data_IF_013869566199
#
_entry.id   IF_013869566199
#
_cell.length_a   1.000
_cell.length_b   1.000
_cell.length_c   1.000
_cell.angle_alpha   90.00
_cell.angle_beta   90.00
_cell.angle_gamma   90.00
#
_symmetry.space_group_name_H-M   'P 1'
#
loop_
_entity.id
_entity.type
_entity.pdbx_description
1 polymer ?
#
# COMPACT_ATOMS: atom_id res chain seq x y z
N UNK A 1 17.23 11.94 -2.21
CA UNK A 1 17.17 12.96 -0.93
C UNK A 1 17.60 12.39 0.16
N UNK A 2 18.14 12.85 1.39
CA UNK A 2 18.59 12.64 2.72
C UNK A 2 17.48 12.56 3.53
N UNK A 3 17.48 11.54 4.45
CA UNK A 3 16.20 11.85 5.03
C UNK A 3 15.75 12.89 6.07
N UNK A 4 17.35 13.81 6.51
CA UNK A 4 17.22 14.76 7.23
C UNK A 4 16.77 16.14 6.60
N UNK A 5 16.84 15.89 5.53
CA UNK A 5 16.35 17.03 4.58
C UNK A 5 15.11 17.34 3.99
N UNK A 6 14.17 16.10 4.79
CA UNK A 6 12.84 16.08 5.20
C UNK A 6 12.25 16.85 6.05
N UNK A 7 11.13 17.76 5.41
CA UNK A 7 10.23 18.11 6.65
C UNK A 7 9.74 17.25 8.23
N UNK A 8 10.11 17.98 9.24
CA UNK A 8 10.01 17.14 11.05
C UNK A 8 9.14 16.78 10.88
N UNK A 9 7.36 17.32 10.17
CA UNK A 9 6.12 16.93 10.58
C UNK A 9 5.94 15.77 9.52
N UNK A 10 6.57 15.51 8.79
CA UNK A 10 6.47 14.11 7.94
C UNK A 10 7.47 13.03 7.89
N UNK A 11 8.56 13.53 8.29
CA UNK A 11 10.02 12.82 8.64
C UNK A 11 9.48 11.40 9.43
N UNK A 12 8.95 11.37 10.39
CA UNK A 12 8.40 9.94 11.57
C UNK A 12 8.23 9.15 10.70
N UNK A 13 7.15 9.43 9.63
CA UNK A 13 6.48 8.75 8.45
C UNK A 13 6.98 8.13 7.08
N UNK A 14 7.93 8.75 7.31
CA UNK A 14 8.90 8.01 5.91
C UNK A 14 8.98 6.89 5.63
N UNK A 15 10.21 6.01 6.75
CA UNK A 15 10.23 4.79 6.42
C UNK A 15 8.96 3.84 7.66
N UNK A 16 7.80 3.28 6.87
CA UNK A 16 7.11 2.53 8.01
C UNK A 16 7.75 1.66 8.55
N UNK A 17 7.11 0.90 9.82
CA UNK A 17 7.83 -0.60 10.15
C UNK A 17 6.55 -0.84 9.92
N UNK A 18 6.75 -2.68 10.03
CA UNK A 18 5.49 -3.32 10.03
C UNK A 18 4.46 -3.21 11.03
N UNK A 19 3.32 -3.20 10.98
CA UNK A 19 2.27 -2.53 12.04
C UNK A 19 0.62 -3.40 11.15
N UNK A 20 -0.07 -3.86 11.96
CA UNK A 20 -1.58 -4.02 12.03
C UNK A 20 -1.38 -5.64 12.15
N UNK A 21 -2.49 -6.36 11.61
CA UNK A 21 -3.14 -7.23 11.76
C UNK A 21 -3.59 -7.65 10.18
N UNK A 22 -3.30 -8.32 9.15
CA UNK A 22 -3.82 -8.61 8.30
C UNK A 22 -4.10 -9.89 8.21
N UNK A 23 -5.48 -10.42 7.52
CA UNK A 23 -6.26 -11.56 7.72
C UNK A 23 -6.64 -11.97 5.97
N UNK A 24 -6.86 -13.32 5.67
CA UNK A 24 -7.74 -13.40 4.47
C UNK A 24 -9.08 -13.82 5.30
N UNK A 25 -10.09 -12.96 4.50
CA UNK A 25 -11.33 -13.18 4.67
C UNK A 25 -12.19 -13.43 4.00
N UNK A 26 -12.58 -14.84 4.13
CA UNK A 26 -13.51 -15.82 2.96
C UNK A 26 -14.63 -14.77 2.71
N UNK A 27 -14.98 -14.22 0.92
CA UNK A 27 -16.05 -13.79 0.47
C UNK A 27 -17.61 -14.48 0.36
N UNK A 28 -17.03 -15.97 0.63
CA UNK A 28 -18.51 -16.67 0.92
C UNK A 28 -18.75 -16.98 2.59
N UNK A 29 -17.97 -17.95 2.70
CA UNK A 29 -18.66 -18.28 4.15
C UNK A 29 -17.98 -17.34 5.40
N UNK A 30 -17.59 -16.26 5.52
CA UNK A 30 -16.88 -15.00 6.03
C UNK A 30 -15.97 -15.55 7.11
N UNK A 31 -15.21 -16.60 7.34
CA UNK A 31 -13.80 -17.11 8.24
C UNK A 31 -13.40 -16.47 7.66
N UNK A 32 -12.18 -16.34 8.70
CA UNK A 32 -11.22 -15.61 8.72
C UNK A 32 -10.20 -16.41 8.93
N UNK A 33 -8.62 -16.08 8.26
CA UNK A 33 -7.54 -17.47 7.86
C UNK A 33 -5.91 -16.27 7.96
N UNK A 34 -5.28 -17.74 8.81
CA UNK A 34 -3.99 -16.28 8.71
C UNK A 34 -3.21 -16.29 7.18
N UNK A 35 -2.85 -14.86 7.03
CA UNK A 35 -2.79 -14.43 6.52
C UNK A 35 -0.92 -15.02 6.16
N UNK A 36 -0.48 -15.48 6.97
CA UNK A 36 1.01 -16.23 6.77
C UNK A 36 0.61 -17.82 6.04
N UNK A 37 -0.13 -18.36 5.70
CA UNK A 37 -0.69 -19.35 4.76
C UNK A 37 -0.55 -19.22 3.69
N UNK A 38 0.16 -20.15 2.55
CA UNK A 38 -0.11 -19.94 0.65
C UNK A 38 -1.34 -20.25 0.50
N UNK A 39 -2.63 -19.65 0.41
CA UNK A 39 -4.21 -20.43 0.38
C UNK A 39 -4.78 -19.53 -1.22
N UNK A 40 -5.08 -20.30 -2.31
CA UNK A 40 -5.23 -19.53 -3.52
C UNK A 40 -7.06 -19.45 -3.48
N UNK A 41 -7.72 -20.52 -2.45
CA UNK A 41 -9.04 -20.38 -2.32
C UNK A 41 -9.57 -20.82 -0.94
N UNK A 42 -10.59 -20.31 -0.35
CA UNK A 42 -11.13 -20.65 0.77
C UNK A 42 -11.07 -22.16 1.47
N UNK A 43 -10.47 -22.74 1.93
CA UNK A 43 -10.36 -24.29 1.46
C UNK A 43 -12.05 -24.93 2.83
N UNK A 44 -12.46 -23.74 3.13
CA UNK A 44 -14.12 -24.87 3.49
C UNK A 44 -15.12 -24.49 2.36
N UNK A 45 -15.25 -23.85 2.33
CA UNK A 45 -16.24 -23.66 0.53
C UNK A 45 -15.33 -23.20 -1.03
N UNK A 46 -14.25 -23.04 -0.61
CA UNK A 46 -13.83 -22.99 -2.10
C UNK A 46 -13.80 -21.61 -2.96
N UNK A 47 -14.52 -20.28 -2.10
CA UNK A 47 -14.33 -18.92 -2.49
C UNK A 47 -13.08 -18.38 -2.63
N UNK A 48 -13.62 -17.02 -3.20
CA UNK A 48 -12.73 -15.97 -3.17
C UNK A 48 -12.04 -15.89 -1.82
N UNK A 49 -11.01 -14.78 -1.64
CA UNK A 49 -10.38 -14.87 0.03
C UNK A 49 -9.94 -13.26 -0.46
N UNK A 50 -10.24 -12.33 0.60
CA UNK A 50 -10.27 -10.82 0.86
C UNK A 50 -9.00 -10.49 2.01
N UNK A 51 -8.51 -10.02 1.50
CA UNK A 51 -7.39 -9.27 2.32
C UNK A 51 -7.84 -8.12 3.30
N UNK A 52 -8.16 -8.54 4.50
CA UNK A 52 -8.19 -7.56 5.62
C UNK A 52 -7.71 -6.90 6.37
N UNK A 53 -7.56 -5.55 7.18
CA UNK A 53 -6.58 -4.85 8.16
C UNK A 53 -7.65 -4.96 9.25
N UNK A 54 -7.35 -5.78 10.22
CA UNK A 54 -8.09 -5.94 11.31
C UNK A 54 -8.17 -4.45 12.21
N UNK A 55 -6.81 -3.94 11.97
CA UNK A 55 -6.27 -2.31 12.69
C UNK A 55 -6.39 -1.41 12.02
N UNK A 56 -7.51 -1.39 10.75
CA UNK A 56 -7.54 -0.03 9.69
C UNK A 56 -7.57 1.40 10.83
N UNK A 57 -8.04 1.05 11.38
CA UNK A 57 -8.62 2.30 12.24
C UNK A 57 -7.46 3.32 12.81
N UNK A 58 -6.01 2.58 12.73
CA UNK A 58 -5.14 3.63 12.86
C UNK A 58 -4.41 4.57 11.31
N UNK A 59 -5.33 4.17 10.46
CA UNK A 59 -4.94 4.72 9.39
C UNK A 59 -5.85 6.48 9.25
N UNK A 60 -6.90 6.10 9.83
CA UNK A 60 -7.80 7.87 10.22
C UNK A 60 -7.19 8.23 11.39
N UNK A 61 -6.13 7.87 11.88
CA UNK A 61 -5.77 8.30 13.00
C UNK A 61 -4.79 9.16 12.62
N UNK A 62 -3.78 8.91 11.27
CA UNK A 62 -3.16 9.79 10.35
C UNK A 62 -3.27 11.05 9.81
N UNK A 63 -4.81 11.17 9.36
CA UNK A 63 -5.74 12.11 8.76
C UNK A 63 -5.31 12.35 7.32
N UNK A 64 -5.88 12.57 6.28
CA UNK A 64 -6.25 12.45 4.84
C UNK A 64 -5.15 13.79 4.78
N UNK A 65 -4.87 14.73 4.67
CA UNK A 65 -3.78 15.68 4.81
C UNK A 65 -2.68 15.10 4.91
N UNK A 66 -1.97 14.79 6.17
CA UNK A 66 -1.22 14.11 6.36
C UNK A 66 -0.56 12.55 5.33
N UNK A 67 -1.41 12.06 4.87
CA UNK A 67 -1.27 11.24 4.08
C UNK A 67 -0.69 11.41 2.80
N UNK A 68 -1.13 12.74 2.21
CA UNK A 68 -1.01 12.65 1.03
C UNK A 68 0.42 13.30 1.08
N UNK A 69 1.23 14.23 2.10
CA UNK A 69 2.03 14.86 2.22
C UNK A 69 3.37 13.40 2.44
N UNK A 70 2.75 12.25 2.96
CA UNK A 70 3.44 11.21 3.06
C UNK A 70 4.05 10.53 1.53
N UNK A 71 2.49 10.51 0.99
CA UNK A 71 2.87 9.89 -0.46
C UNK A 71 4.14 10.78 -1.12
N UNK A 72 3.43 12.09 -0.77
CA UNK A 72 4.28 12.99 -2.14
C UNK A 72 5.72 13.16 -1.84
N UNK A 73 6.06 13.16 -0.63
CA UNK A 73 7.71 12.94 -0.10
C UNK A 73 8.32 11.33 -0.16
N UNK A 74 7.42 10.66 -0.08
CA UNK A 74 7.92 9.29 -0.47
C UNK A 74 8.54 9.03 -1.87
N UNK A 75 7.74 9.69 -3.11
CA UNK A 75 8.10 9.93 -4.49
C UNK A 75 9.77 10.41 -4.71
N UNK A 76 10.34 11.04 -3.60
CA UNK A 76 11.44 11.60 -3.33
C UNK A 76 12.78 10.63 -2.90
N UNK A 77 12.13 9.44 -2.13
CA UNK A 77 13.08 8.67 -1.34
C UNK A 77 14.25 7.82 -2.17
N UNK A 78 15.12 7.82 -2.06
CA UNK A 78 15.81 6.18 -2.80
C UNK A 78 15.99 5.39 -2.12
N UNK A 79 14.84 4.68 -1.56
CA UNK A 79 14.44 3.36 -0.64
C UNK A 79 13.44 2.50 -2.02
N UNK A 80 14.24 1.50 -2.31
CA UNK A 80 13.52 0.63 -3.26
C UNK A 80 12.15 0.18 -2.71
N UNK A 81 12.14 -0.36 -1.38
CA UNK A 81 10.39 -1.06 -0.90
C UNK A 81 9.76 -0.20 -0.70
N UNK A 82 9.72 1.43 -1.20
CA UNK A 82 8.66 2.23 -1.43
C UNK A 82 8.61 2.61 -2.28
N UNK A 83 8.85 2.06 -3.43
CA UNK A 83 8.85 2.65 -4.91
C UNK A 83 7.41 1.81 -5.68
N UNK A 84 7.44 2.07 -6.55
CA UNK A 84 5.71 1.56 -7.29
C UNK A 84 4.58 1.39 -6.26
N UNK A 85 3.47 0.80 -5.83
CA UNK A 85 2.42 0.44 -5.05
C UNK A 85 2.71 0.58 -3.57
N UNK A 86 4.45 0.22 -3.39
CA UNK A 86 4.61 0.33 -1.90
C UNK A 86 4.57 1.84 -1.91
N UNK A 87 5.14 2.78 -2.37
CA UNK A 87 5.17 4.23 -1.79
C UNK A 87 3.77 4.49 -0.93
N UNK A 88 2.52 3.63 -0.80
CA UNK A 88 1.42 3.37 -0.38
C UNK A 88 1.47 2.11 0.53
N UNK A 89 2.46 1.66 1.26
CA UNK A 89 2.90 0.74 2.31
C UNK A 89 1.55 0.11 2.90
N UNK A 90 1.44 0.91 3.72
CA UNK A 90 0.21 0.92 4.41
C UNK A 90 -1.12 0.36 4.25
N UNK A 91 -1.53 0.77 3.44
CA UNK A 91 -2.65 0.92 2.69
C UNK A 91 -2.60 -0.70 1.95
N UNK A 92 -1.14 -1.36 1.70
CA UNK A 92 -1.22 -2.53 0.79
C UNK A 92 -0.75 -3.61 1.72
N UNK A 93 0.28 -3.86 2.32
CA UNK A 93 0.81 -4.99 2.84
C UNK A 93 1.31 -4.48 4.02
N UNK A 94 1.05 -4.07 5.13
CA UNK A 94 1.70 -3.25 6.11
C UNK A 94 2.34 -4.16 7.47
N UNK A 95 2.14 -5.48 7.11
CA UNK A 95 2.83 -6.52 8.04
C UNK A 95 3.94 -6.64 7.00
N UNK A 96 4.27 -6.55 5.84
CA UNK A 96 5.59 -7.31 5.42
C UNK A 96 7.14 -6.57 5.72
N UNK A 97 7.95 -6.85 6.17
CA UNK A 97 9.17 -5.83 6.22
C UNK A 97 9.63 -5.43 4.82
N UNK A 98 10.41 -3.75 5.11
CA UNK A 98 10.42 -3.01 3.93
C UNK A 98 11.85 -4.13 3.66
N UNK A 99 12.75 -4.90 4.18
CA UNK A 99 13.95 -5.73 3.88
C UNK A 99 13.66 -6.93 2.85
N UNK A 100 12.24 -7.41 2.85
CA UNK A 100 11.15 -8.27 2.63
C UNK A 100 11.09 -7.66 1.03
N UNK A 101 10.47 -6.36 0.94
CA UNK A 101 10.19 -6.09 -0.39
C UNK A 101 11.52 -5.86 -1.67
N UNK A 102 10.51 -6.62 -2.29
CA UNK A 102 11.31 -6.64 -4.08
C UNK A 102 10.33 -5.54 -4.94
N UNK A 103 11.50 -4.74 -5.13
CA UNK A 103 10.54 -3.83 -6.36
C UNK A 103 11.48 -3.88 -7.70
N UNK A 104 10.69 -4.22 -8.70
CA UNK A 104 11.36 -4.24 -10.39
C UNK A 104 11.30 -3.25 -11.53
N UNK A 105 10.53 -2.13 -10.06
CA UNK A 105 10.06 -0.96 -11.43
C UNK A 105 9.18 -0.24 -11.73
N UNK A 106 7.79 -1.25 -11.28
CA UNK A 106 6.23 -1.15 -11.58
C UNK A 106 5.66 -0.06 -10.52
N UNK A 107 4.54 0.41 -11.18
CA UNK A 107 4.18 1.54 -10.75
C UNK A 107 4.54 2.64 -11.44
N UNK A 108 4.10 3.93 -10.93
CA UNK A 108 4.41 5.51 -11.41
C UNK A 108 4.10 5.33 -12.90
N UNK A 109 3.20 4.61 -13.63
CA UNK A 109 3.20 4.40 -14.90
C UNK A 109 2.40 5.97 -15.70
N UNK A 110 3.10 7.02 -16.72
CA UNK A 110 2.96 7.90 -16.84
C UNK A 110 1.29 8.41 -17.69
N UNK A 111 0.55 9.39 -16.48
CA UNK A 111 -0.42 9.67 -16.79
C UNK A 111 -0.25 10.97 -17.91
N UNK A 112 -0.45 10.33 -19.34
CA UNK A 112 -0.56 11.73 -20.41
C UNK A 112 -1.87 11.73 -20.81
N UNK A 113 -1.74 13.15 -21.01
CA UNK A 113 -3.14 13.98 -21.21
C UNK A 113 -3.46 13.47 -22.65
N UNK A 114 -5.17 13.22 -22.73
CA UNK A 114 -5.16 13.16 -24.45
C UNK A 114 -5.20 14.08 -25.47
N UNK A 115 -4.41 14.04 -26.36
CA UNK A 115 -4.64 14.96 -27.46
C UNK A 115 -5.92 15.31 -27.99
N UNK A 116 -5.88 16.82 -28.33
CA UNK A 116 -7.32 17.51 -28.77
C UNK A 116 -7.85 16.61 -29.86
N UNK A 117 -7.14 15.39 -30.55
CA UNK A 117 -8.15 14.39 -31.89
C UNK A 117 -8.80 13.27 -30.97
N UNK A 118 -8.11 13.33 -29.97
CA UNK A 118 -8.81 11.64 -28.87
C UNK A 118 -9.73 12.46 -28.25
N UNK A 119 -9.64 13.46 -27.50
CA UNK A 119 -10.96 14.10 -26.72
C UNK A 119 -12.09 14.63 -27.42
N UNK A 120 -11.78 14.71 -28.55
CA UNK A 120 -13.55 15.01 -29.54
C UNK A 120 -14.19 13.57 -29.82
N UNK A 121 -13.75 12.01 -29.03
CA UNK A 121 -14.19 10.57 -29.34
C UNK A 121 -14.83 10.24 -28.31
N UNK A 122 -15.19 11.02 -27.26
CA UNK A 122 -15.29 10.85 -25.97
C UNK A 122 -17.12 11.48 -25.65
#
# INVERSE_FOLDING_TARGET
MRLDQFPEDVRPFLLPEPKGEMVYRCLGCHGELDIGQLLYTCPECGSVLMLEDKQEGRLHAVGGDQWRKIFDFRRMLNVQALKGIFRYYEFIAPVIPLDQIVYLGEGHTPLVEANPRLKKQV
#
